data_IF_601328884813
#
_entry.id   IF_601328884813
#
_cell.length_a   1.000
_cell.length_b   1.000
_cell.length_c   1.000
_cell.angle_alpha   90.00
_cell.angle_beta   90.00
_cell.angle_gamma   90.00
#
_symmetry.space_group_name_H-M   'P 1'
#
loop_
_entity.id
_entity.type
_entity.pdbx_description
1 polymer ?
#
# COMPACT_ATOMS: atom_id res chain seq x y z
N UNK A 1 -13.06 23.92 9.05
CA UNK A 1 -12.92 22.32 8.23
C UNK A 1 -13.95 21.57 8.75
N UNK A 2 -14.38 20.16 7.67
CA UNK A 2 -15.48 19.57 7.71
C UNK A 2 -15.16 18.63 8.99
N UNK A 3 -16.03 18.98 9.89
CA UNK A 3 -16.35 17.88 11.52
C UNK A 3 -16.11 16.69 11.05
N UNK A 4 -16.54 15.83 9.85
CA UNK A 4 -16.20 14.51 9.51
C UNK A 4 -15.16 14.08 8.77
N UNK A 5 -14.44 14.47 8.90
CA UNK A 5 -12.99 14.01 8.63
C UNK A 5 -12.45 13.51 9.53
N UNK A 6 -11.61 12.35 9.40
CA UNK A 6 -11.34 11.70 10.64
C UNK A 6 -9.73 11.86 10.40
N UNK A 7 -8.72 11.64 11.18
CA UNK A 7 -7.40 11.81 11.30
C UNK A 7 -6.78 10.19 11.77
N UNK A 8 -6.73 9.34 11.48
CA UNK A 8 -6.11 7.72 11.62
C UNK A 8 -4.71 8.02 11.87
N UNK A 9 -4.08 7.41 12.94
CA UNK A 9 -2.95 6.93 13.24
C UNK A 9 -2.51 6.10 14.04
N UNK A 10 -2.54 4.78 12.40
CA UNK A 10 -1.96 3.47 13.40
C UNK A 10 -0.34 3.99 14.12
N UNK A 11 -0.03 3.04 15.06
CA UNK A 11 0.98 3.41 15.93
C UNK A 11 1.25 2.11 16.56
N UNK A 12 2.39 1.62 17.17
CA UNK A 12 2.96 0.61 17.37
C UNK A 12 4.61 0.94 18.38
N UNK A 13 4.31 1.07 19.71
CA UNK A 13 5.29 1.04 20.60
C UNK A 13 5.83 2.53 20.28
N UNK A 14 5.01 3.65 20.41
CA UNK A 14 4.98 4.92 20.16
C UNK A 14 6.18 5.75 21.19
N UNK A 15 6.69 6.87 20.88
CA UNK A 15 6.98 7.62 22.35
C UNK A 15 6.26 8.86 22.23
N UNK A 16 6.64 10.15 23.08
CA UNK A 16 6.04 11.35 22.75
C UNK A 16 5.88 12.08 21.47
N UNK A 17 6.63 11.41 20.58
CA UNK A 17 5.82 11.92 19.16
C UNK A 17 4.50 11.88 19.08
N UNK A 18 4.16 10.82 19.49
CA UNK A 18 2.93 10.29 19.02
C UNK A 18 1.68 11.36 19.82
N UNK A 19 2.29 11.92 20.96
CA UNK A 19 1.31 12.82 21.62
C UNK A 19 1.55 14.55 20.83
N UNK A 20 3.16 14.53 20.21
CA UNK A 20 2.90 15.47 19.92
C UNK A 20 2.22 15.94 18.38
N UNK A 21 2.49 14.80 18.06
CA UNK A 21 1.32 14.29 16.22
C UNK A 21 -0.20 15.01 16.66
N UNK A 22 -0.49 13.82 17.62
CA UNK A 22 -1.82 14.58 18.67
C UNK A 22 -2.48 15.44 18.47
N UNK A 23 -1.50 16.48 19.44
CA UNK A 23 -1.82 17.84 19.73
C UNK A 23 -1.45 18.59 18.70
N UNK A 24 -0.56 18.43 17.52
CA UNK A 24 -0.87 19.53 16.50
C UNK A 24 -2.14 19.33 15.60
N UNK A 25 -2.23 17.73 15.51
CA UNK A 25 -3.55 17.77 14.79
C UNK A 25 -4.99 18.54 14.95
N UNK A 26 -4.82 18.27 16.54
CA UNK A 26 -6.43 19.09 17.76
C UNK A 26 -6.08 20.67 17.37
N UNK A 27 -5.01 21.17 17.35
CA UNK A 27 -4.16 22.53 17.32
C UNK A 27 -5.03 23.08 16.02
N UNK A 28 -4.50 22.44 14.78
CA UNK A 28 -4.84 22.56 13.78
C UNK A 28 -6.60 22.38 13.35
N UNK A 29 -7.49 21.97 13.94
CA UNK A 29 -8.90 21.96 13.78
C UNK A 29 -8.86 20.70 13.92
N UNK A 30 -8.59 19.71 13.86
CA UNK A 30 -9.00 18.30 13.50
C UNK A 30 -9.85 17.76 14.83
N UNK A 31 -10.93 17.68 14.43
CA UNK A 31 -12.02 17.50 15.55
C UNK A 31 -12.21 15.52 15.54
N UNK A 32 -11.53 14.52 15.11
CA UNK A 32 -11.70 13.14 14.87
C UNK A 32 -10.82 12.50 15.29
N UNK A 33 -9.99 12.26 15.82
CA UNK A 33 -8.76 11.26 15.74
C UNK A 33 -8.65 9.72 16.15
N UNK A 34 -8.47 9.41 15.57
CA UNK A 34 -8.56 7.59 15.77
C UNK A 34 -7.22 6.65 15.88
N UNK A 35 -6.44 6.71 17.03
CA UNK A 35 -5.40 6.05 17.33
C UNK A 35 -5.97 4.73 17.53
N UNK A 36 -4.80 3.74 16.56
CA UNK A 36 -5.11 2.27 16.81
C UNK A 36 -3.40 1.45 17.03
N UNK A 37 -3.57 1.63 18.34
CA UNK A 37 -2.76 0.62 18.93
C UNK A 37 -2.55 -0.89 18.70
N UNK A 38 -1.81 -1.24 17.61
CA UNK A 38 -1.43 -2.28 16.78
C UNK A 38 -0.67 -3.69 18.22
N UNK A 39 -1.08 -3.31 19.39
CA UNK A 39 -0.43 -4.28 20.51
C UNK A 39 1.18 -4.17 20.43
N UNK A 40 1.07 -2.61 20.91
CA UNK A 40 2.25 -1.77 21.51
C UNK A 40 2.81 -2.78 23.52
N UNK A 41 3.72 -2.95 23.70
CA UNK A 41 4.24 -3.39 24.69
C UNK A 41 4.10 -2.13 25.76
N UNK A 42 4.01 -2.94 27.38
CA UNK A 42 3.33 -2.27 28.47
C UNK A 42 3.42 -0.74 28.81
N UNK A 43 4.98 -0.23 28.45
CA UNK A 43 6.19 0.42 28.87
C UNK A 43 5.61 1.57 27.46
N UNK A 44 4.77 1.29 26.80
CA UNK A 44 4.46 2.32 25.90
C UNK A 44 3.45 3.00 25.68
N UNK A 45 2.28 1.91 27.05
CA UNK A 45 0.82 2.45 26.38
C UNK A 45 0.79 3.88 27.55
N UNK A 46 1.86 4.39 28.76
CA UNK A 46 1.85 6.02 28.55
C UNK A 46 1.85 7.02 27.79
N UNK A 47 2.36 6.52 26.48
CA UNK A 47 2.00 7.87 25.41
C UNK A 47 1.03 7.84 24.76
N UNK A 48 0.22 6.96 24.33
CA UNK A 48 -1.39 6.91 23.85
C UNK A 48 -2.16 7.61 24.60
N UNK A 49 -2.33 8.45 24.41
CA UNK A 49 -3.74 10.31 25.15
C UNK A 49 -5.09 9.36 25.59
N UNK A 50 -5.33 9.86 26.35
CA UNK A 50 -6.59 9.29 27.12
C UNK A 50 -7.61 9.66 25.90
N UNK A 51 -8.66 8.52 25.73
CA UNK A 51 -9.80 8.95 24.99
C UNK A 51 -10.73 10.14 25.30
N UNK A 52 -11.13 10.55 24.55
CA UNK A 52 -12.09 11.44 25.11
C UNK A 52 -13.18 11.83 23.43
N UNK A 53 -14.25 13.42 23.50
CA UNK A 53 -15.01 13.11 22.43
C UNK A 53 -14.21 13.75 21.22
N UNK A 54 -13.20 13.65 21.51
CA UNK A 54 -12.24 14.14 19.99
C UNK A 54 -11.24 12.83 19.80
N UNK A 55 -10.89 11.98 20.78
CA UNK A 55 -9.79 11.27 20.42
C UNK A 55 -10.69 9.62 21.16
N UNK A 56 -10.19 9.05 19.73
CA UNK A 56 -10.57 7.42 20.38
C UNK A 56 -9.25 6.53 19.97
N UNK A 57 -9.43 5.87 21.13
CA UNK A 57 -8.00 5.01 21.10
C UNK A 57 -8.45 3.67 21.01
N UNK A 58 -8.52 3.08 19.66
CA UNK A 58 -8.38 1.47 20.12
C UNK A 58 -7.30 0.74 20.22
N UNK A 59 -6.97 -0.22 21.02
CA UNK A 59 -6.17 -1.18 21.55
C UNK A 59 -6.43 -2.87 20.66
N UNK A 60 -5.34 -2.91 20.18
CA UNK A 60 -5.19 -4.59 19.92
C UNK A 60 -4.41 -5.08 21.23
N UNK A 61 -4.65 -6.64 20.65
CA UNK A 61 -3.52 -7.69 21.60
C UNK A 61 -2.60 -7.93 21.60
N UNK A 62 -2.28 -7.61 20.01
CA UNK A 62 -1.29 -8.49 19.55
C UNK A 62 -0.96 -7.52 17.70
N UNK A 63 0.62 -7.31 17.74
CA UNK A 63 0.91 -7.01 16.57
C UNK A 63 0.74 -7.45 15.14
N UNK A 64 -0.07 -7.39 14.79
CA UNK A 64 -0.53 -7.89 13.01
C UNK A 64 0.16 -6.70 11.55
N UNK A 65 0.27 -5.43 12.46
CA UNK A 65 0.92 -4.60 11.37
C UNK A 65 -0.09 -3.60 10.83
N UNK A 66 0.67 -2.47 10.12
CA UNK A 66 0.43 -0.91 10.05
C UNK A 66 -1.16 -1.17 9.17
N UNK A 67 -0.45 -2.18 8.28
CA UNK A 67 -2.49 -2.55 7.28
C UNK A 67 -3.36 -2.90 7.70
N UNK A 68 -3.29 -3.73 8.54
CA UNK A 68 -4.30 -4.31 9.82
C UNK A 68 -4.48 -3.36 10.77
N UNK A 69 -4.05 -2.51 11.46
CA UNK A 69 -4.74 -0.97 11.71
C UNK A 69 -5.25 -0.40 11.04
N UNK A 70 -4.54 0.13 9.81
CA UNK A 70 -5.79 1.49 9.10
C UNK A 70 -7.21 0.45 8.43
N UNK A 71 -6.86 -1.11 8.53
CA UNK A 71 -8.21 -1.70 8.46
C UNK A 71 -9.09 -1.75 9.73
N UNK A 72 -8.82 -1.70 10.89
CA UNK A 72 -9.80 -1.35 11.97
C UNK A 72 -10.02 0.28 11.91
N UNK A 73 -9.16 0.93 11.67
CA UNK A 73 -9.90 2.62 11.41
C UNK A 73 -10.62 2.61 10.97
N UNK A 74 -10.65 2.29 9.66
CA UNK A 74 -11.66 2.30 8.46
C UNK A 74 -12.90 1.51 8.74
N UNK A 75 -12.93 0.29 9.29
CA UNK A 75 -14.05 -0.47 9.80
C UNK A 75 -14.76 0.26 10.77
N UNK A 76 -13.82 0.80 11.88
CA UNK A 76 -14.69 1.54 13.00
C UNK A 76 -15.38 2.63 12.41
N UNK A 77 -15.20 3.57 11.81
CA UNK A 77 -16.20 4.99 10.90
C UNK A 77 -16.61 4.47 10.36
N UNK A 78 -16.65 3.18 9.74
CA UNK A 78 -17.73 2.91 8.55
C UNK A 78 -19.04 2.39 9.58
N UNK A 79 -19.00 1.59 11.12
CA UNK A 79 -19.56 1.15 11.36
C UNK A 79 -20.43 2.36 12.40
N UNK A 80 -19.73 3.32 13.06
CA UNK A 80 -20.20 3.88 14.55
C UNK A 80 -20.28 5.64 13.15
N UNK A 81 -19.95 6.03 12.00
CA UNK A 81 -20.03 7.27 11.60
C UNK A 81 -20.77 7.40 10.11
N UNK A 82 -21.71 7.15 10.15
CA UNK A 82 -22.36 7.04 8.45
C UNK A 82 -22.12 8.20 7.92
N UNK A 83 -22.46 9.48 8.55
CA UNK A 83 -21.92 10.67 8.05
C UNK A 83 -20.34 11.37 7.51
N UNK A 84 -19.20 9.89 7.97
CA UNK A 84 -18.41 10.33 7.36
C UNK A 84 -17.69 10.71 6.38
N UNK A 85 -17.56 12.02 6.04
CA UNK A 85 -17.05 12.48 4.49
C UNK A 85 -16.02 11.69 4.05
N UNK A 86 -14.50 11.81 4.79
CA UNK A 86 -13.00 10.87 4.78
C UNK A 86 -12.34 10.47 6.03
N UNK A 87 -11.24 9.97 5.67
CA UNK A 87 -10.17 10.07 6.72
C UNK A 87 -8.90 10.58 6.09
N UNK A 88 -7.61 10.97 7.12
CA UNK A 88 -6.59 11.30 6.62
C UNK A 88 -5.78 10.27 7.49
N UNK A 89 -4.57 9.59 6.82
CA UNK A 89 -3.83 8.49 7.79
C UNK A 89 -2.78 9.08 8.10
N UNK A 90 -2.01 9.51 8.56
CA UNK A 90 -1.03 10.23 9.36
C UNK A 90 0.16 8.57 9.89
N UNK A 91 1.17 9.06 9.95
CA UNK A 91 2.42 7.87 10.55
C UNK A 91 2.64 9.01 12.17
N UNK A 92 2.35 8.25 13.28
CA UNK A 92 2.26 8.42 14.94
C UNK A 92 3.71 9.01 15.04
N UNK A 93 4.75 9.43 14.22
CA UNK A 93 6.46 9.59 14.23
C UNK A 93 6.67 11.02 14.75
N UNK A 94 5.92 11.90 13.82
CA UNK A 94 5.83 13.09 14.21
C UNK A 94 6.77 13.77 12.73
N UNK A 95 6.82 12.96 11.72
CA UNK A 95 7.34 13.22 10.52
C UNK A 95 6.83 14.08 8.74
N UNK A 96 5.13 14.07 9.64
CA UNK A 96 4.20 14.73 9.10
C UNK A 96 3.72 16.18 9.80
N UNK A 97 3.56 17.24 8.94
CA UNK A 97 3.15 18.04 9.68
C UNK A 97 1.71 18.53 9.49
N UNK A 98 1.10 19.08 10.16
CA UNK A 98 -0.70 19.29 10.83
C UNK A 98 -0.68 19.78 9.31
N UNK A 99 -0.11 20.75 9.03
CA UNK A 99 -0.62 21.56 7.81
C UNK A 99 -0.74 20.90 6.55
N UNK A 100 -0.35 19.91 6.60
CA UNK A 100 -0.19 18.94 5.16
C UNK A 100 -1.12 17.79 4.96
N UNK A 101 -1.43 18.07 6.72
CA UNK A 101 -2.77 16.73 6.73
C UNK A 101 -3.78 17.45 6.77
N UNK A 102 -4.21 18.75 7.01
CA UNK A 102 -5.02 19.70 6.87
C UNK A 102 -5.34 19.94 5.38
N UNK A 103 -4.17 20.11 4.50
CA UNK A 103 -4.37 20.48 3.13
C UNK A 103 -4.62 19.05 2.28
N UNK A 104 -4.45 18.13 2.51
CA UNK A 104 -4.85 16.59 2.04
C UNK A 104 -6.04 16.89 2.25
N UNK A 105 -6.65 16.85 3.77
CA UNK A 105 -8.10 16.38 4.05
C UNK A 105 -9.08 17.51 3.28
N UNK A 106 -8.43 19.19 2.87
CA UNK A 106 -9.19 20.01 2.49
C UNK A 106 -9.20 19.47 0.86
N UNK A 107 -8.32 19.05 0.22
CA UNK A 107 -8.52 18.35 -1.21
C UNK A 107 -9.37 17.21 -1.20
N UNK A 108 -10.18 16.69 -0.43
CA UNK A 108 -10.67 15.82 -0.51
C UNK A 108 -11.82 16.30 -0.85
N UNK A 109 -12.71 15.79 -2.19
CA UNK A 109 -14.14 15.58 -2.72
C UNK A 109 -14.99 14.55 -2.87
N UNK A 110 -15.85 14.58 -1.85
CA UNK A 110 -16.74 13.39 -1.25
C UNK A 110 -17.63 13.18 -3.00
N UNK A 111 -17.17 13.97 -4.05
CA UNK A 111 -18.19 13.62 -4.97
C UNK A 111 -17.53 12.33 -6.42
N UNK A 112 -16.11 12.92 -5.84
CA UNK A 112 -15.42 12.31 -7.06
C UNK A 112 -14.34 10.96 -6.01
N UNK A 113 -14.37 9.96 -6.58
CA UNK A 113 -13.87 9.05 -6.27
C UNK A 113 -12.24 8.54 -6.42
N UNK A 114 -11.68 10.34 -5.72
CA UNK A 114 -10.40 10.16 -5.96
C UNK A 114 -9.36 10.19 -4.64
N UNK A 115 -8.61 9.58 -4.32
CA UNK A 115 -7.00 9.52 -3.15
C UNK A 115 -6.83 10.96 -3.56
N UNK A 116 -5.98 11.42 -2.34
CA UNK A 116 -4.77 12.52 -2.31
C UNK A 116 -3.96 11.65 -1.77
N UNK A 117 -2.74 11.72 -1.88
CA UNK A 117 -1.42 11.54 -1.71
C UNK A 117 -0.69 12.91 -0.79
N UNK A 118 -0.11 12.72 0.34
CA UNK A 118 0.79 13.85 0.24
C UNK A 118 2.20 13.44 -0.12
N UNK A 119 2.94 13.97 -1.53
CA UNK A 119 3.97 13.42 -1.82
C UNK A 119 5.22 14.28 -1.40
N UNK A 120 6.51 13.79 -0.74
CA UNK A 120 7.31 14.31 -0.32
C UNK A 120 8.32 14.98 -1.70
N UNK A 121 9.18 15.99 -1.06
CA UNK A 121 10.65 16.17 -2.67
C UNK A 121 11.31 15.52 -2.52
N UNK A 122 11.90 14.68 -3.02
CA UNK A 122 12.97 13.90 -2.75
C UNK A 122 14.14 14.50 -3.95
N UNK A 123 14.01 16.11 -4.66
CA UNK A 123 15.25 16.49 -5.46
C UNK A 123 15.88 17.27 -3.90
N UNK A 124 15.35 17.76 -3.03
CA UNK A 124 16.23 18.74 -2.29
C UNK A 124 17.82 18.20 -1.75
N UNK A 125 18.61 18.80 -1.37
CA UNK A 125 20.33 18.07 -0.68
C UNK A 125 20.01 17.83 0.09
N UNK A 126 18.82 18.42 1.38
CA UNK A 126 18.90 17.60 2.57
C UNK A 126 18.02 16.18 2.63
N UNK A 127 18.17 15.83 1.34
CA UNK A 127 17.46 13.99 0.97
C UNK A 127 18.21 12.96 1.46
N UNK A 128 18.09 12.54 2.17
CA UNK A 128 18.91 11.16 2.73
C UNK A 128 19.21 10.44 1.43
N UNK A 129 20.52 9.71 0.78
CA UNK A 129 20.98 9.42 -0.49
C UNK A 129 19.50 7.60 -0.83
N UNK A 130 19.66 7.02 0.47
CA UNK A 130 19.04 6.15 0.84
C UNK A 130 17.64 6.08 0.14
N UNK A 131 16.96 7.41 0.72
CA UNK A 131 15.36 7.44 0.45
C UNK A 131 15.20 7.62 -1.11
N UNK A 132 15.95 8.72 -1.26
CA UNK A 132 16.05 9.03 -2.77
C UNK A 132 16.37 7.70 -3.70
N UNK A 133 17.25 7.42 -3.65
CA UNK A 133 17.35 6.08 -4.04
C UNK A 133 16.30 4.91 -4.11
N UNK A 134 15.64 4.68 -3.18
CA UNK A 134 14.32 3.97 -2.85
C UNK A 134 13.14 4.18 -3.57
N UNK A 135 12.76 5.50 -3.06
CA UNK A 135 11.69 5.93 -3.64
C UNK A 135 12.00 6.04 -5.67
N UNK A 136 13.37 6.93 -6.31
CA UNK A 136 13.02 6.73 -7.41
C UNK A 136 12.92 5.13 -7.97
N UNK A 137 13.63 4.20 -7.35
CA UNK A 137 13.52 3.08 -7.61
C UNK A 137 12.27 2.19 -7.72
N UNK A 138 11.20 2.52 -6.67
CA UNK A 138 9.91 2.07 -6.44
C UNK A 138 8.79 3.00 -7.33
N UNK A 139 9.07 4.01 -7.65
CA UNK A 139 8.28 4.75 -8.44
C UNK A 139 8.57 4.57 -10.34
N UNK A 140 9.66 4.54 -10.56
CA UNK A 140 10.41 3.40 -11.98
C UNK A 140 9.24 2.89 -12.42
N UNK A 141 9.26 1.67 -11.17
CA UNK A 141 8.83 0.08 -11.36
C UNK A 141 7.51 0.57 -11.57
N UNK A 142 6.81 1.37 -10.53
CA UNK A 142 4.97 1.63 -10.72
C UNK A 142 4.46 2.25 -12.11
N UNK A 143 5.91 3.35 -12.62
CA UNK A 143 5.56 3.94 -14.04
C UNK A 143 6.00 2.96 -14.77
N UNK A 144 6.53 1.76 -14.60
CA UNK A 144 6.76 0.78 -15.64
C UNK A 144 5.77 -0.70 -16.03
N UNK A 145 5.74 -0.92 -14.79
CA UNK A 145 5.04 -2.10 -14.93
C UNK A 145 3.65 -2.33 -14.77
N UNK A 146 3.35 -0.82 -14.13
CA UNK A 146 1.64 -0.31 -13.83
C UNK A 146 1.50 0.47 -14.59
N UNK A 147 2.41 1.25 -15.31
CA UNK A 147 1.60 2.68 -15.84
C UNK A 147 1.11 3.88 -14.92
N UNK A 148 1.70 3.79 -13.53
CA UNK A 148 1.44 4.44 -13.14
C UNK A 148 2.23 5.72 -12.33
N UNK A 149 1.88 6.64 -12.61
CA UNK A 149 3.40 8.22 -12.65
C UNK A 149 2.88 8.51 -11.22
N UNK A 150 3.50 8.03 -10.32
CA UNK A 150 3.63 8.39 -8.53
C UNK A 150 4.90 8.99 -7.79
N UNK A 151 5.20 10.39 -7.53
CA UNK A 151 5.95 10.88 -7.23
C UNK A 151 6.83 10.18 -5.90
N UNK A 152 6.00 9.79 -4.96
CA UNK A 152 5.83 9.50 -3.63
C UNK A 152 4.92 7.99 -3.37
N UNK A 153 5.31 6.63 -3.71
CA UNK A 153 4.76 6.05 -3.37
C UNK A 153 4.38 5.40 -1.82
N UNK A 154 5.62 5.80 -1.13
CA UNK A 154 5.95 5.20 0.15
C UNK A 154 5.47 6.22 1.20
N UNK A 155 4.98 7.17 0.63
CA UNK A 155 3.97 7.88 1.91
C UNK A 155 3.04 7.81 2.66
N UNK A 156 2.95 7.71 3.87
CA UNK A 156 2.30 7.41 5.06
C UNK A 156 0.79 8.21 5.10
N UNK A 157 1.18 9.69 4.48
CA UNK A 157 -0.12 11.21 4.21
C UNK A 157 -0.92 10.93 3.65
N UNK A 158 -2.12 10.04 3.70
CA UNK A 158 -3.11 10.32 2.41
C UNK A 158 -4.40 10.61 2.84
N UNK A 159 -5.31 10.78 2.18
CA UNK A 159 -6.20 11.27 2.00
C UNK A 159 -7.59 10.65 1.22
N UNK A 160 -8.88 9.92 2.20
CA UNK A 160 -9.54 9.10 1.11
C UNK A 160 -10.73 9.52 1.43
N UNK A 161 -11.92 9.21 0.74
CA UNK A 161 -13.23 9.65 1.04
C UNK A 161 -14.05 8.47 1.34
N UNK A 162 -14.55 8.78 1.96
CA UNK A 162 -15.46 7.50 2.71
C UNK A 162 -15.92 6.07 1.91
N UNK A 163 -16.45 6.49 0.67
CA UNK A 163 -16.75 6.08 -0.31
C UNK A 163 -16.08 4.91 -1.01
N UNK A 164 -14.60 5.01 -0.51
CA UNK A 164 -13.89 3.86 -0.93
C UNK A 164 -13.30 2.86 0.17
N UNK A 165 -13.59 3.24 1.16
CA UNK A 165 -13.08 2.58 2.90
C UNK A 165 -13.71 0.99 2.84
N UNK A 166 -14.63 0.72 1.88
CA UNK A 166 -15.11 -0.76 1.61
C UNK A 166 -14.17 -1.24 0.69
N UNK A 167 -13.37 -0.99 -0.10
CA UNK A 167 -12.25 -1.21 -1.02
C UNK A 167 -11.35 -1.43 -0.70
N UNK A 168 -10.70 -0.02 0.70
CA UNK A 168 -9.55 -0.25 1.20
C UNK A 168 -9.60 -1.60 2.52
N UNK A 169 -10.76 -2.02 2.64
CA UNK A 169 -11.07 -3.33 3.67
C UNK A 169 -10.93 -4.36 2.82
N UNK A 170 -10.54 -4.16 1.40
CA UNK A 170 -10.99 -5.57 0.64
C UNK A 170 -9.00 -5.47 0.06
N UNK A 171 -8.56 -5.05 0.24
CA UNK A 171 -7.10 -4.41 -0.19
C UNK A 171 -6.22 -5.98 0.91
N UNK A 172 -5.34 -6.66 0.08
CA UNK A 172 -4.63 -7.72 0.54
C UNK A 172 -3.43 -7.14 1.73
N UNK A 173 -3.22 -7.94 2.72
CA UNK A 173 -1.56 -7.23 3.24
C UNK A 173 -2.17 -6.45 4.25
N UNK A 174 -1.27 -6.86 5.63
CA UNK A 174 -1.64 -6.22 6.93
C UNK A 174 -0.57 -5.06 7.57
N UNK A 175 0.64 -5.28 6.83
CA UNK A 175 1.87 -4.80 7.16
C UNK A 175 2.11 -3.50 5.86
N UNK A 176 3.03 -3.65 5.80
CA UNK A 176 3.61 -1.85 5.15
C UNK A 176 3.33 -2.30 3.22
N UNK A 177 3.34 -3.47 3.08
CA UNK A 177 3.04 -4.14 1.59
C UNK A 177 1.30 -3.34 1.45
N UNK A 178 0.11 -3.36 2.37
CA UNK A 178 -0.90 -3.08 2.37
C UNK A 178 -1.02 -1.51 1.34
N UNK A 179 -0.36 -0.69 1.69
CA UNK A 179 0.30 0.69 1.42
C UNK A 179 0.44 0.57 -0.03
N UNK A 180 1.24 -0.19 -0.48
CA UNK A 180 1.61 -0.40 -2.20
C UNK A 180 0.20 -1.39 -2.77
N UNK A 181 -0.30 -2.29 -1.94
CA UNK A 181 -1.44 -2.97 -2.69
C UNK A 181 -2.84 -2.05 -2.78
N UNK A 182 -2.66 -0.87 -2.17
CA UNK A 182 -4.30 0.21 -1.92
C UNK A 182 -3.65 0.84 -3.27
N UNK A 183 -2.23 1.13 -3.84
CA UNK A 183 -2.24 1.97 -5.25
C UNK A 183 -2.34 0.86 -6.26
N UNK A 184 -1.99 -0.25 -6.13
CA UNK A 184 -2.57 -1.26 -7.55
C UNK A 184 -3.68 -1.24 -7.35
N UNK A 185 -4.59 -1.48 -6.58
CA UNK A 185 -6.01 -1.89 -5.99
C UNK A 185 -6.68 -0.59 -6.69
N UNK A 186 -6.33 0.87 -6.73
CA UNK A 186 -6.82 2.28 -7.61
C UNK A 186 -6.92 2.24 -8.41
N UNK A 187 -5.83 1.50 -9.30
CA UNK A 187 -5.17 1.68 -10.64
C UNK A 187 -6.09 0.58 -11.62
N UNK A 188 -6.35 -0.46 -10.66
CA UNK A 188 -7.06 -2.01 -11.25
C UNK A 188 -8.69 -1.39 -10.99
N UNK A 189 -9.31 -0.26 -9.86
CA UNK A 189 -10.57 -0.19 -9.98
C UNK A 189 -11.19 1.77 -10.94
N UNK A 190 -9.88 1.82 -11.12
CA UNK A 190 -9.85 3.46 -12.09
C UNK A 190 -9.96 4.55 -11.23
N UNK A 191 -9.28 4.80 -9.63
CA UNK A 191 -9.46 5.33 -8.81
C UNK A 191 -8.53 6.37 -8.93
N UNK A 192 -9.16 7.76 -9.19
CA UNK A 192 -8.26 8.99 -9.38
C UNK A 192 -6.80 8.91 -8.38
N UNK A 193 -5.59 9.42 -8.43
CA UNK A 193 -5.07 9.85 -7.62
C UNK A 193 -4.47 10.93 -7.67
N UNK A 194 -4.83 12.17 -6.87
CA UNK A 194 -4.24 13.47 -6.64
C UNK A 194 -2.84 13.62 -5.50
N UNK A 195 -1.69 14.17 -6.12
CA UNK A 195 -0.40 14.20 -5.15
C UNK A 195 -0.59 15.62 -4.82
N UNK A 196 -0.08 15.98 -3.87
CA UNK A 196 -0.14 17.42 -3.04
C UNK A 196 1.38 17.43 -2.41
N UNK A 197 1.81 18.41 -2.92
CA UNK A 197 3.33 18.42 -2.58
C UNK A 197 3.55 18.74 -0.74
N UNK A 198 3.98 18.51 -0.46
CA UNK A 198 4.21 17.85 1.82
C UNK A 198 5.64 18.42 1.87
N UNK A 199 6.08 19.27 2.94
CA UNK A 199 6.96 18.84 3.51
C UNK A 199 7.49 17.88 4.19
N UNK A 200 8.70 17.92 4.25
CA UNK A 200 9.33 16.50 4.98
C UNK A 200 10.08 17.03 6.29
N UNK A 201 9.85 16.56 6.85
CA UNK A 201 10.40 16.42 8.68
C UNK A 201 11.91 14.98 9.13
N UNK A 202 12.87 15.47 9.01
CA UNK A 202 13.68 14.61 8.93
C UNK A 202 14.15 14.66 10.24
N UNK A 203 13.45 13.54 11.09
CA UNK A 203 13.80 13.16 12.59
C UNK A 203 14.84 12.29 12.71
N UNK A 204 16.27 12.78 13.76
CA UNK A 204 17.11 11.67 13.90
C UNK A 204 17.43 10.62 12.72
N UNK A 205 17.93 10.28 11.77
CA UNK A 205 18.31 10.09 10.48
C UNK A 205 16.72 8.71 10.43
N UNK A 206 15.93 8.97 10.42
CA UNK A 206 14.77 7.84 10.75
C UNK A 206 14.84 6.85 11.80
N UNK A 207 15.65 6.88 12.75
CA UNK A 207 15.81 5.82 13.54
C UNK A 207 14.85 5.45 14.48
N UNK A 208 13.46 5.91 14.29
CA UNK A 208 12.33 5.09 14.61
C UNK A 208 11.37 4.77 13.87
N UNK A 209 11.78 4.40 13.06
CA UNK A 209 11.37 3.52 11.42
C UNK A 209 11.26 2.04 12.16
N UNK A 210 10.01 1.46 12.07
CA UNK A 210 10.05 0.31 12.39
C UNK A 210 10.10 -0.58 10.72
N UNK A 211 10.45 0.06 9.99
CA UNK A 211 10.59 -0.45 8.80
C UNK A 211 12.07 -1.04 8.62
N UNK A 212 11.72 -2.50 8.57
CA UNK A 212 13.45 -3.47 8.22
C UNK A 212 13.48 -3.30 6.76
N UNK A 213 14.54 -2.79 5.91
CA UNK A 213 14.99 -1.66 4.71
C UNK A 213 14.46 -3.25 3.68
N UNK A 214 15.61 -4.51 4.03
CA UNK A 214 15.36 -5.54 3.18
C UNK A 214 14.16 -6.51 2.92
N UNK A 215 14.07 -6.74 4.57
CA UNK A 215 12.79 -7.61 4.67
C UNK A 215 11.37 -7.10 4.36
N UNK A 216 10.76 -5.99 4.45
CA UNK A 216 9.88 -5.36 4.36
C UNK A 216 9.81 -4.98 2.71
N UNK A 217 10.91 -4.36 1.71
CA UNK A 217 11.09 -4.32 0.77
C UNK A 217 10.91 -5.56 -0.42
N UNK A 218 11.38 -6.82 0.11
CA UNK A 218 11.25 -7.93 -0.38
C UNK A 218 10.17 -8.43 -0.62
N UNK A 219 9.27 -7.82 0.79
CA UNK A 219 7.57 -8.34 0.44
C UNK A 219 6.74 -7.31 -0.38
N UNK A 220 7.35 -6.40 -0.11
CA UNK A 220 6.66 -5.07 -1.36
C UNK A 220 7.10 -5.57 -2.93
N UNK A 221 8.12 -6.01 -3.29
CA UNK A 221 8.88 -6.07 -4.64
C UNK A 221 8.53 -7.81 -4.63
N UNK A 222 7.94 -8.39 -3.68
CA UNK A 222 7.75 -10.00 -4.36
C UNK A 222 6.66 -10.32 -5.36
N UNK A 223 6.09 -9.39 -5.20
CA UNK A 223 4.82 -9.26 -6.72
C UNK A 223 5.85 -9.25 -7.94
N UNK A 224 6.76 -7.77 -8.06
CA UNK A 224 7.91 -7.23 -9.04
C UNK A 224 8.50 -8.52 -9.32
N UNK A 225 8.74 -9.17 -8.68
CA UNK A 225 10.29 -10.58 -8.86
C UNK A 225 9.70 -11.47 -9.31
N UNK A 226 8.77 -12.11 -8.62
CA UNK A 226 7.58 -13.16 -9.70
C UNK A 226 7.18 -12.87 -10.67
N UNK A 227 6.91 -11.52 -11.02
CA UNK A 227 7.05 -11.12 -12.39
C UNK A 227 8.19 -11.39 -13.46
N UNK A 228 9.70 -10.69 -12.99
CA UNK A 228 10.72 -10.92 -13.39
C UNK A 228 11.15 -12.13 -13.66
N UNK A 229 10.93 -12.98 -12.89
CA UNK A 229 11.54 -14.41 -12.44
C UNK A 229 10.98 -15.33 -13.59
N UNK A 230 9.40 -14.94 -13.68
CA UNK A 230 8.63 -15.45 -14.75
C UNK A 230 9.09 -15.32 -16.09
N UNK A 231 9.32 -14.11 -16.50
CA UNK A 231 9.79 -13.63 -17.96
C UNK A 231 10.74 -13.94 -18.16
N UNK A 232 11.76 -14.18 -17.19
CA UNK A 232 13.39 -15.22 -17.31
C UNK A 232 13.57 -16.49 -17.63
N UNK A 233 12.22 -17.27 -16.91
CA UNK A 233 12.48 -18.59 -17.23
C UNK A 233 11.22 -18.76 -18.41
N UNK A 234 10.68 -17.64 -18.79
CA UNK A 234 9.93 -17.74 -19.94
C UNK A 234 10.98 -17.43 -21.39
N UNK A 235 11.75 -16.53 -21.05
CA UNK A 235 13.17 -16.11 -22.23
C UNK A 235 13.70 -17.59 -22.31
N UNK A 236 14.34 -18.45 -20.98
CA UNK A 236 14.97 -19.47 -21.46
C UNK A 236 14.28 -20.71 -22.22
N UNK A 237 13.38 -21.12 -21.72
CA UNK A 237 12.22 -21.69 -22.52
C UNK A 237 12.42 -21.43 -23.95
N UNK A 238 12.16 -20.24 -24.67
CA UNK A 238 11.94 -19.68 -25.46
C UNK A 238 13.06 -19.83 -26.48
N UNK A 239 13.80 -19.95 -26.10
CA UNK A 239 15.78 -20.08 -26.58
C UNK A 239 15.64 -21.18 -27.03
N UNK A 240 15.81 -22.19 -25.76
CA UNK A 240 15.53 -24.02 -25.88
C UNK A 240 14.32 -24.67 -26.87
N UNK A 241 13.04 -24.74 -26.71
CA UNK A 241 12.61 -24.45 -27.92
C UNK A 241 12.91 -24.22 -29.21
N UNK A 242 13.29 -22.85 -29.53
CA UNK A 242 13.86 -21.91 -30.70
C UNK A 242 14.98 -23.30 -31.45
N UNK A 243 15.55 -23.55 -30.11
CA UNK A 243 16.69 -24.49 -30.64
C UNK A 243 16.20 -25.58 -31.02
N UNK A 244 15.39 -26.36 -30.41
CA UNK A 244 15.28 -27.67 -30.74
C UNK A 244 14.25 -28.13 -31.73
N UNK A 245 13.35 -26.91 -31.73
CA UNK A 245 12.64 -26.79 -33.36
C UNK A 245 13.25 -26.37 -34.69
N UNK A 246 14.40 -25.46 -34.58
CA UNK A 246 15.42 -25.40 -35.42
C UNK A 246 15.98 -27.08 -35.86
N UNK A 247 16.43 -27.81 -35.21
CA UNK A 247 17.11 -28.33 -35.31
C UNK A 247 15.98 -29.88 -36.40
N UNK A 248 15.16 -30.08 -35.29
CA UNK A 248 14.09 -30.87 -35.61
C UNK A 248 13.16 -30.63 -37.56
N UNK A 249 12.97 -29.40 -37.56
CA UNK A 249 12.56 -28.92 -38.93
C UNK A 249 13.56 -28.29 -39.90
N UNK A 250 14.59 -28.69 -39.70
CA UNK A 250 15.94 -28.17 -40.68
C UNK A 250 15.88 -29.33 -41.91
N UNK A 251 15.14 -30.50 -41.82
CA UNK A 251 15.08 -31.35 -42.84
C UNK A 251 13.58 -31.44 -43.70
N UNK A 252 13.00 -30.99 -42.80
CA UNK A 252 11.41 -30.68 -43.43
C UNK A 252 11.23 -29.33 -44.22
N UNK A 253 11.83 -28.14 -43.73
CA UNK A 253 11.28 -27.08 -44.05
C UNK A 253 13.01 -26.09 -44.74
N UNK A 254 14.13 -26.74 -44.74
CA UNK A 254 14.84 -26.22 -45.30
C UNK A 254 14.97 -24.13 -45.01
N UNK A 255 14.73 -23.04 -46.11
CA UNK A 255 15.06 -22.18 -45.43
C UNK A 255 13.99 -21.76 -44.65
N UNK A 256 12.71 -22.00 -44.42
CA UNK A 256 11.71 -21.45 -43.78
C UNK A 256 11.69 -22.14 -42.07
N UNK A 257 13.08 -23.04 -41.49
CA UNK A 257 13.22 -23.63 -40.63
C UNK A 257 13.27 -22.68 -39.35
N UNK A 258 13.72 -21.63 -39.51
CA UNK A 258 14.07 -20.14 -38.50
C UNK A 258 12.80 -19.46 -38.21
N UNK A 259 11.69 -19.06 -39.61
CA UNK A 259 10.61 -18.61 -39.39
C UNK A 259 9.76 -19.33 -38.21
N UNK A 260 9.69 -20.99 -38.72
CA UNK A 260 8.52 -22.02 -37.95
C UNK A 260 8.84 -22.60 -36.81
N UNK A 261 10.40 -22.27 -36.66
CA UNK A 261 10.51 -22.37 -35.27
C UNK A 261 10.52 -21.23 -34.19
N UNK A 262 10.72 -20.02 -34.77
CA UNK A 262 10.42 -19.05 -33.93
C UNK A 262 8.95 -18.64 -33.81
N UNK A 263 7.58 -19.04 -33.87
CA UNK A 263 6.72 -18.88 -34.11
C UNK A 263 6.19 -20.12 -33.38
N UNK A 264 6.60 -21.39 -33.10
CA UNK A 264 6.54 -22.45 -32.52
C UNK A 264 7.29 -22.09 -30.69
N UNK A 265 8.18 -21.43 -30.66
CA UNK A 265 8.85 -21.08 -30.00
C UNK A 265 7.90 -19.97 -28.75
N UNK A 266 7.79 -19.00 -29.83
CA UNK A 266 6.67 -17.88 -29.21
C UNK A 266 5.91 -18.60 -28.46
N UNK A 267 4.94 -18.83 -29.49
CA UNK A 267 3.46 -19.38 -28.97
C UNK A 267 3.18 -20.32 -27.30
N UNK A 268 4.28 -21.02 -27.44
CA UNK A 268 4.49 -22.31 -26.32
C UNK A 268 5.16 -21.11 -25.37
N UNK A 269 5.67 -20.74 -25.17
CA UNK A 269 6.62 -19.64 -24.49
C UNK A 269 5.79 -18.53 -23.96
N UNK A 270 5.30 -18.18 -24.90
CA UNK A 270 3.74 -17.11 -24.28
C UNK A 270 3.20 -17.84 -23.31
N UNK A 271 2.53 -18.97 -23.65
CA UNK A 271 1.58 -19.78 -23.06
C UNK A 271 2.06 -19.79 -21.98
N UNK A 272 3.46 -20.63 -21.73
CA UNK A 272 3.85 -20.82 -20.43
C UNK A 272 4.09 -19.58 -19.60
N UNK A 273 4.18 -18.46 -19.91
CA UNK A 273 4.49 -16.78 -19.34
C UNK A 273 2.99 -16.48 -18.66
N UNK A 274 1.91 -16.78 -19.81
CA UNK A 274 0.73 -16.35 -19.65
C UNK A 274 0.46 -17.16 -17.87
N UNK A 275 0.42 -18.46 -18.49
CA UNK A 275 0.08 -19.69 -17.03
C UNK A 275 0.98 -19.32 -15.96
N UNK A 276 2.12 -19.60 -15.69
CA UNK A 276 2.64 -18.87 -14.44
C UNK A 276 2.83 -17.98 -13.93
N UNK A 277 2.51 -16.89 -14.82
CA UNK A 277 1.89 -15.61 -14.00
C UNK A 277 0.20 -15.70 -13.53
N UNK A 278 -0.59 -16.18 -14.14
CA UNK A 278 -1.60 -16.18 -13.96
C UNK A 278 -2.06 -17.17 -12.37
N UNK A 279 -1.00 -18.18 -12.41
CA UNK A 279 -0.90 -19.45 -10.99
C UNK A 279 -0.54 -18.10 -9.74
N UNK A 280 0.85 -17.58 -10.17
CA UNK A 280 1.50 -16.73 -9.07
C UNK A 280 1.02 -15.43 -8.85
N UNK A 281 0.81 -14.93 -9.67
CA UNK A 281 -0.53 -13.34 -9.31
C UNK A 281 -1.61 -13.44 -8.86
N UNK A 282 -2.25 -14.69 -9.45
CA UNK A 282 -3.69 -14.92 -9.09
C UNK A 282 -3.94 -15.84 -8.01
N UNK A 283 -3.31 -16.71 -7.68
CA UNK A 283 -3.29 -18.28 -6.69
C UNK A 283 -4.51 -17.83 -5.62
N UNK A 284 -5.84 -18.22 -6.40
CA UNK A 284 -7.19 -18.28 -5.56
C UNK A 284 -7.16 -19.21 -4.38
N UNK A 285 -6.60 -20.16 -4.33
CA UNK A 285 -6.97 -21.29 -3.36
C UNK A 285 -6.29 -21.24 -2.24
N UNK A 286 -5.89 -20.51 -1.67
CA UNK A 286 -5.82 -20.20 0.31
C UNK A 286 -6.85 -19.01 0.65
N UNK A 287 -7.84 -18.91 -0.17
CA UNK A 287 -8.65 -18.10 0.32
C UNK A 287 -10.09 -18.59 0.63
N UNK A 288 -10.25 -20.08 0.15
CA UNK A 288 -11.21 -20.74 0.27
C UNK A 288 -11.50 -21.05 1.59
N UNK A 289 -10.93 -21.48 3.01
CA UNK A 289 -11.64 -22.03 4.03
C UNK A 289 -11.48 -20.89 5.70
N UNK A 290 -11.74 -19.11 4.69
CA UNK A 290 -11.79 -18.31 6.28
C UNK A 290 -12.80 -17.54 6.06
N UNK A 291 -13.65 -17.69 5.42
CA UNK A 291 -15.12 -16.84 5.03
C UNK A 291 -16.40 -17.89 5.11
N UNK A 292 -17.08 -18.02 6.88
CA UNK A 292 -17.94 -17.60 7.51
C UNK A 292 -17.54 -17.99 8.70
N UNK A 293 -17.65 -17.04 9.50
CA UNK A 293 -18.53 -17.38 11.10
C UNK A 293 -19.96 -17.11 10.62
N UNK A 294 -20.78 -18.28 11.14
CA UNK A 294 -22.00 -18.42 11.48
C UNK A 294 -22.98 -17.32 11.54
N UNK A 295 -24.13 -16.55 10.76
CA UNK A 295 -24.68 -15.75 11.57
C UNK A 295 -25.27 -16.39 12.72
N UNK A 296 -25.18 -15.50 14.12
CA UNK A 296 -25.54 -15.47 15.14
C UNK A 296 -27.15 -15.17 14.87
N UNK A 297 -27.90 -16.67 15.20
CA UNK A 297 -29.41 -16.76 15.56
C UNK A 297 -29.52 -15.72 16.43
N UNK A 298 -30.65 -14.90 15.84
CA UNK A 298 -31.67 -14.27 17.24
C UNK A 298 -32.22 -15.25 18.33
N UNK A 299 -31.66 -15.55 19.21
CA UNK A 299 -32.48 -15.67 20.44
C UNK A 299 -33.37 -14.71 20.90
N UNK A 300 -34.62 -15.15 21.00
CA UNK A 300 -35.64 -14.38 21.62
C UNK A 300 -35.63 -13.84 23.02
#
# INVERSE_FOLDING_TARGET
MNENIFVIIPSLNPDERLINTVNGMLDIGFKRIIIVNDGSDKSHLKYFPKADENITVIHRKQNHGKGAALKVAFRHILRNYPNAVGAVTVDGDGQHLPEDALACANALDNTKKRVILGCRDFSGEDVPGRSRMGNRITSGVFKVLCGMSISDTQTGLRAYPASLFGLLLSVKGDRFEYETNMLLKFKQRGVAIKEIPIETVYLDENSSSHFRPVRDSLKIYRFILSYILSSGISFIIDILLFYIASRLLKSALGGATALAATVIARAVSSFVNYTVNRTAAFNKRHFRKRECPAPCSAGR
#
